data_IF_982698346827
#
_entry.id   IF_982698346827
#
_cell.length_a   1.000
_cell.length_b   1.000
_cell.length_c   1.000
_cell.angle_alpha   90.00
_cell.angle_beta   90.00
_cell.angle_gamma   90.00
#
_symmetry.space_group_name_H-M   'P 1'
#
loop_
_entity.id
_entity.type
_entity.pdbx_description
1 polymer ?
#
# COMPACT_ATOMS: atom_id res chain seq x y z
N UNK A 1 -21.35 7.59 24.53
CA UNK A 1 -19.73 5.99 24.06
C UNK A 1 -20.01 6.49 22.44
N UNK A 2 -18.58 6.77 21.97
CA UNK A 2 -18.67 6.83 20.47
C UNK A 2 -18.60 5.36 19.83
N UNK A 3 -19.54 5.10 18.78
CA UNK A 3 -19.54 3.76 18.65
C UNK A 3 -18.68 3.61 17.47
N UNK A 4 -17.90 2.99 16.90
CA UNK A 4 -17.01 3.21 15.30
C UNK A 4 -17.53 1.74 14.55
N UNK A 5 -17.34 1.65 13.40
CA UNK A 5 -17.03 0.29 12.43
C UNK A 5 -15.88 0.35 11.44
N UNK A 6 -15.06 -0.11 11.98
CA UNK A 6 -13.72 -0.06 10.81
C UNK A 6 -13.83 -1.55 9.87
N UNK A 7 -13.83 -1.08 8.56
CA UNK A 7 -13.85 -2.79 7.68
C UNK A 7 -12.46 -2.86 6.94
N UNK A 8 -11.56 -4.21 6.86
CA UNK A 8 -10.71 -3.87 6.48
C UNK A 8 -10.91 -5.01 4.91
N UNK A 9 -10.29 -4.91 3.75
CA UNK A 9 -10.53 -5.66 2.85
C UNK A 9 -10.11 -7.09 2.83
N UNK A 10 -8.97 -7.29 3.94
CA UNK A 10 -9.14 -8.83 4.13
C UNK A 10 -7.75 -8.79 6.01
N UNK A 11 -7.21 -9.74 6.06
CA UNK A 11 -6.24 -10.09 7.14
C UNK A 11 -4.79 -10.52 6.75
N UNK A 12 -4.42 -9.53 5.81
CA UNK A 12 -2.68 -9.46 4.96
C UNK A 12 -1.82 -9.27 6.27
N UNK A 13 -0.70 -8.99 6.24
CA UNK A 13 0.15 -8.47 7.27
C UNK A 13 -0.26 -6.49 7.23
N UNK A 14 -0.66 -6.67 6.36
CA UNK A 14 -0.69 -4.20 5.98
C UNK A 14 -1.61 -4.89 7.16
N UNK A 15 -2.92 -5.01 6.41
CA UNK A 15 -4.06 -5.30 7.35
C UNK A 15 -4.30 -5.34 8.41
N UNK A 16 -3.30 -7.30 9.44
CA UNK A 16 -2.96 -6.92 10.69
C UNK A 16 -2.91 -5.61 11.09
N UNK A 17 -1.67 -4.88 10.61
CA UNK A 17 -1.14 -3.73 11.36
C UNK A 17 -2.11 -2.71 11.46
N UNK A 18 -2.78 -2.69 10.46
CA UNK A 18 -4.04 -1.19 10.57
C UNK A 18 -4.81 -1.79 11.53
N UNK A 19 -5.14 -2.92 11.55
CA UNK A 19 -6.00 -3.28 12.80
C UNK A 19 -5.45 -3.02 14.15
N UNK A 20 -4.39 -3.86 14.67
CA UNK A 20 -3.61 -3.21 15.22
C UNK A 20 -3.69 -2.09 15.77
N UNK A 21 -3.23 -1.11 14.94
CA UNK A 21 -3.41 0.28 15.15
C UNK A 21 -5.06 0.84 15.52
N UNK A 22 -5.40 0.40 14.82
CA UNK A 22 -7.13 0.71 14.80
C UNK A 22 -7.33 0.15 16.15
N UNK A 23 -7.40 -0.72 16.94
CA UNK A 23 -7.29 -1.07 18.45
C UNK A 23 -6.93 -0.25 19.48
N UNK A 24 -5.25 -0.02 19.47
CA UNK A 24 -5.09 0.98 20.32
C UNK A 24 -5.34 2.30 20.33
N UNK A 25 -5.46 3.13 18.98
CA UNK A 25 -5.98 4.14 19.06
C UNK A 25 -7.66 4.34 19.53
N UNK A 26 -8.43 3.39 19.33
CA UNK A 26 -9.64 3.20 20.13
C UNK A 26 -10.11 3.53 21.41
N UNK A 27 -9.07 2.33 21.82
CA UNK A 27 -8.97 2.12 23.72
C UNK A 27 -8.40 3.50 23.70
N UNK A 28 -7.27 4.14 23.29
CA UNK A 28 -6.56 6.00 23.54
C UNK A 28 -7.76 6.41 23.42
N UNK A 29 -8.81 6.54 22.62
CA UNK A 29 -9.57 7.86 22.14
C UNK A 29 -10.87 7.53 23.28
N UNK A 30 -11.07 6.49 23.92
CA UNK A 30 -12.20 5.75 24.79
C UNK A 30 -13.33 5.41 23.86
N UNK A 31 -13.24 4.61 22.74
CA UNK A 31 -14.59 4.46 21.83
C UNK A 31 -14.28 3.28 21.74
N UNK A 32 -15.95 2.84 21.59
CA UNK A 32 -16.61 1.17 21.12
C UNK A 32 -15.94 1.21 19.53
N UNK A 33 -14.98 0.47 19.22
CA UNK A 33 -14.84 -0.13 18.03
C UNK A 33 -15.08 -1.85 17.52
N UNK A 34 -16.12 -2.17 16.47
CA UNK A 34 -15.83 -3.32 15.88
C UNK A 34 -15.99 -2.95 14.86
N UNK A 35 -14.51 -4.73 14.53
CA UNK A 35 -13.60 -4.64 13.10
C UNK A 35 -14.38 -5.52 12.35
N UNK A 36 -14.18 -5.94 11.02
CA UNK A 36 -14.73 -6.72 10.19
C UNK A 36 -13.41 -6.65 8.89
N UNK A 37 -13.40 -7.73 8.13
CA UNK A 37 -12.22 -8.08 7.43
C UNK A 37 -13.75 -8.65 6.41
N UNK A 38 -13.17 -8.30 4.59
CA UNK A 38 -14.34 -8.62 3.75
C UNK A 38 -13.64 -10.22 2.99
N UNK A 39 -12.66 -10.56 3.08
CA UNK A 39 -11.81 -11.49 2.73
C UNK A 39 -11.43 -11.38 1.17
N UNK A 40 -11.51 -10.31 0.91
CA UNK A 40 -10.86 -9.30 -0.51
C UNK A 40 -11.94 -10.03 -1.44
N UNK A 41 -13.07 -9.56 -0.82
CA UNK A 41 -14.64 -9.78 -1.61
C UNK A 41 -15.71 -8.66 -1.43
N UNK A 42 -15.81 -8.05 -2.51
CA UNK A 42 -16.29 -6.53 -2.25
C UNK A 42 -18.18 -6.58 -2.28
N UNK A 43 -18.41 -7.76 -2.49
CA UNK A 43 -20.29 -8.41 -2.11
C UNK A 43 -20.42 -8.59 -0.64
N UNK A 44 -19.39 -9.52 0.11
CA UNK A 44 -18.96 -9.54 1.25
C UNK A 44 -19.28 -8.20 2.41
N UNK A 45 -18.49 -7.53 1.70
CA UNK A 45 -18.02 -6.05 1.77
C UNK A 45 -19.17 -5.20 2.26
N UNK A 46 -20.13 -5.26 1.12
CA UNK A 46 -20.98 -4.52 1.06
C UNK A 46 -22.18 -5.06 2.02
N UNK A 47 -21.94 -6.12 2.24
CA UNK A 47 -23.21 -6.99 3.14
C UNK A 47 -22.70 -6.71 4.61
N UNK A 48 -21.63 -6.95 4.74
CA UNK A 48 -21.23 -6.79 6.31
C UNK A 48 -21.42 -5.56 6.72
N UNK A 49 -21.45 -3.99 5.93
CA UNK A 49 -21.71 -3.12 5.72
C UNK A 49 -23.00 -2.22 5.75
N UNK A 50 -23.75 -2.73 4.99
CA UNK A 50 -25.20 -3.02 4.86
C UNK A 50 -26.26 -3.84 6.19
N UNK A 51 -25.71 -4.18 6.60
CA UNK A 51 -26.06 -5.29 8.08
C UNK A 51 -26.23 -4.01 9.08
N UNK A 52 -25.01 -3.40 9.37
CA UNK A 52 -24.81 -2.62 10.23
C UNK A 52 -25.88 -1.19 10.59
N UNK A 53 -25.74 -0.90 9.20
CA UNK A 53 -26.36 0.25 8.62
C UNK A 53 -28.23 0.25 8.74
N UNK A 54 -28.50 -1.37 8.64
CA UNK A 54 -29.93 -1.59 8.98
C UNK A 54 -30.20 -1.61 9.92
N UNK A 55 -29.51 -1.77 11.16
CA UNK A 55 -29.28 -2.31 12.66
C UNK A 55 -30.48 -1.16 12.97
N UNK A 56 -31.16 -1.38 14.38
CA UNK A 56 -31.94 -0.61 14.90
C UNK A 56 -31.18 0.58 15.60
N UNK A 57 -31.64 1.81 15.69
CA UNK A 57 -31.44 3.42 15.52
C UNK A 57 -30.23 3.43 16.46
N UNK A 58 -30.54 3.31 17.40
CA UNK A 58 -29.67 2.79 19.02
C UNK A 58 -28.54 1.86 19.30
N UNK A 59 -28.27 1.19 17.80
CA UNK A 59 -27.33 -0.28 17.30
C UNK A 59 -26.24 0.51 16.61
N UNK A 60 -26.68 1.48 15.62
CA UNK A 60 -25.86 2.37 14.67
C UNK A 60 -24.16 2.82 15.35
N UNK A 61 -23.29 2.85 14.68
CA UNK A 61 -22.16 3.34 14.60
C UNK A 61 -22.46 4.59 14.60
N UNK A 62 -21.81 5.68 15.09
CA UNK A 62 -21.80 7.37 14.86
C UNK A 62 -20.56 7.48 13.16
N UNK A 63 -19.70 6.33 12.87
CA UNK A 63 -19.09 5.99 12.03
C UNK A 63 -18.47 4.89 11.07
N UNK A 64 -18.87 5.00 10.05
CA UNK A 64 -17.72 3.68 9.49
C UNK A 64 -16.63 4.00 8.46
N UNK A 65 -15.10 4.23 9.30
CA UNK A 65 -13.98 3.67 7.94
C UNK A 65 -13.80 2.65 7.65
N UNK A 66 -13.57 2.80 6.23
CA UNK A 66 -13.87 1.55 5.18
C UNK A 66 -12.43 2.07 4.62
N UNK A 67 -11.20 0.85 4.78
CA UNK A 67 -10.83 0.17 3.51
C UNK A 67 -11.66 -0.20 2.36
N UNK A 68 -11.64 0.18 0.97
CA UNK A 68 -12.74 -0.54 0.29
C UNK A 68 -11.78 -1.60 -0.51
N UNK A 69 -12.72 -2.90 -0.96
CA UNK A 69 -11.95 -4.28 -1.22
C UNK A 69 -11.59 -3.56 -3.09
N UNK A 70 -12.66 -2.61 -3.45
CA UNK A 70 -12.12 -2.06 -4.63
C UNK A 70 -12.28 -0.72 -4.99
N UNK A 71 -11.66 0.03 -6.17
CA UNK A 71 -12.50 1.28 -6.17
C UNK A 71 -13.77 1.71 -6.21
N UNK A 72 -14.74 0.32 -6.78
CA UNK A 72 -15.71 0.45 -6.75
C UNK A 72 -16.95 -0.22 -6.02
N UNK A 73 -17.98 -0.01 -6.12
CA UNK A 73 -19.02 -1.41 -5.51
C UNK A 73 -20.06 -0.92 -4.03
N UNK A 74 -19.01 0.22 -3.31
CA UNK A 74 -19.86 0.59 -2.14
C UNK A 74 -20.41 2.36 -1.97
N UNK A 75 -20.73 2.40 -3.17
CA UNK A 75 -21.30 3.79 -3.24
C UNK A 75 -22.36 3.70 -2.76
N UNK A 76 -23.81 2.77 -3.36
CA UNK A 76 -25.20 2.55 -2.57
C UNK A 76 -24.90 2.32 -1.08
N UNK A 77 -23.70 1.63 -0.55
CA UNK A 77 -23.86 1.65 0.95
C UNK A 77 -23.22 2.65 1.24
N UNK A 78 -22.63 3.46 0.97
CA UNK A 78 -21.93 5.28 1.28
C UNK A 78 -23.25 5.93 1.66
N UNK A 79 -23.91 5.81 0.39
CA UNK A 79 -25.52 6.68 0.50
C UNK A 79 -26.45 6.33 1.67
N UNK A 80 -26.12 5.13 2.00
CA UNK A 80 -27.37 4.22 2.70
C UNK A 80 -26.33 4.50 4.54
N UNK A 81 -25.04 4.58 4.46
CA UNK A 81 -24.29 5.55 5.92
C UNK A 81 -24.91 6.64 5.39
N UNK A 82 -24.98 7.92 5.07
CA UNK A 82 -25.04 9.03 5.45
C UNK A 82 -26.38 9.06 5.47
N UNK A 83 -27.38 8.44 4.69
CA UNK A 83 -28.79 8.79 4.95
C UNK A 83 -29.22 8.66 6.54
N UNK A 84 -28.49 7.36 7.24
CA UNK A 84 -28.61 7.07 8.24
C UNK A 84 -28.24 7.73 8.85
N UNK A 85 -27.90 8.76 9.03
CA UNK A 85 -26.90 9.87 10.25
C UNK A 85 -25.64 9.03 10.15
N UNK A 86 -24.96 8.22 9.56
CA UNK A 86 -23.23 7.72 9.98
C UNK A 86 -22.19 8.48 8.92
N UNK A 87 -21.20 8.33 10.07
CA UNK A 87 -20.27 9.52 9.31
C UNK A 87 -19.78 8.52 8.18
N UNK A 88 -18.98 8.93 7.17
CA UNK A 88 -18.26 7.87 5.66
C UNK A 88 -16.86 7.99 5.82
N UNK A 89 -15.91 7.64 6.40
CA UNK A 89 -14.66 7.71 5.91
C UNK A 89 -13.86 6.65 5.51
N UNK A 90 -13.39 7.05 4.48
CA UNK A 90 -12.78 6.29 2.74
C UNK A 90 -10.67 6.13 3.75
N UNK A 91 -10.25 5.27 4.15
CA UNK A 91 -8.58 4.81 4.08
C UNK A 91 -8.16 4.60 2.67
N UNK A 92 -7.42 4.89 3.01
CA UNK A 92 -5.52 4.06 2.00
C UNK A 92 -5.92 4.82 0.91
N UNK A 93 -7.14 4.98 0.01
CA UNK A 93 -7.13 5.53 -1.11
C UNK A 93 -8.63 6.31 -1.27
N UNK A 94 -8.40 7.04 -2.19
CA UNK A 94 -9.81 7.93 -2.56
C UNK A 94 -10.52 7.40 -3.67
N UNK A 95 -11.72 7.39 -3.60
CA UNK A 95 -12.71 6.60 -4.66
C UNK A 95 -13.39 8.27 -5.13
N UNK A 96 -14.08 7.56 -6.40
CA UNK A 96 -14.76 8.70 -6.93
C UNK A 96 -15.67 9.33 -6.69
N UNK A 97 -16.95 8.21 -6.12
CA UNK A 97 -17.46 8.74 -5.93
C UNK A 97 -17.96 9.54 -4.00
N UNK A 98 -17.10 9.68 -3.72
CA UNK A 98 -16.65 10.69 -2.64
C UNK A 98 -16.89 12.00 -2.47
N UNK A 99 -17.05 12.44 -3.86
CA UNK A 99 -17.39 13.91 -4.74
C UNK A 99 -18.49 14.27 -4.42
N UNK A 100 -19.59 13.29 -4.86
CA UNK A 100 -21.10 13.30 -5.07
C UNK A 100 -21.52 13.26 -3.98
N UNK A 101 -20.90 12.47 -2.84
CA UNK A 101 -21.39 11.57 -1.71
C UNK A 101 -21.39 12.66 -0.82
N UNK A 102 -20.23 13.91 -0.54
CA UNK A 102 -19.94 14.81 0.23
C UNK A 102 -20.90 16.14 -0.36
N UNK A 103 -21.45 16.33 -1.22
CA UNK A 103 -22.42 17.66 -2.17
C UNK A 103 -23.97 17.39 -0.89
N UNK A 104 -24.31 15.93 -0.62
CA UNK A 104 -25.97 15.41 -0.46
C UNK A 104 -25.72 15.30 0.68
N UNK A 105 -24.30 14.67 1.55
CA UNK A 105 -24.53 13.93 3.23
C UNK A 105 -24.63 15.50 3.94
N UNK A 106 -25.51 15.28 5.46
CA UNK A 106 -25.47 15.59 6.32
C UNK A 106 -24.18 15.16 7.36
N UNK A 107 -23.67 14.41 7.34
CA UNK A 107 -22.46 13.78 7.93
C UNK A 107 -21.17 13.94 7.95
N UNK A 108 -20.45 13.66 8.32
CA UNK A 108 -18.64 13.96 8.45
C UNK A 108 -18.55 12.99 6.82
N UNK A 109 -17.92 13.64 5.68
CA UNK A 109 -17.51 12.46 4.59
C UNK A 109 -15.93 13.10 4.43
N UNK A 110 -14.97 11.86 4.27
CA UNK A 110 -13.96 12.32 4.10
C UNK A 110 -12.36 11.06 3.50
N UNK A 111 -11.62 11.51 3.33
CA UNK A 111 -10.74 10.34 2.96
C UNK A 111 -9.00 10.64 3.67
N UNK A 112 -8.66 9.48 4.06
CA UNK A 112 -7.03 9.41 4.97
C UNK A 112 -6.11 8.62 4.50
N UNK A 113 -5.71 9.37 3.14
CA UNK A 113 -5.02 8.30 1.90
C UNK A 113 -3.15 8.15 2.29
N UNK A 114 -2.67 7.19 1.85
CA UNK A 114 -1.17 7.15 1.64
C UNK A 114 -0.53 8.13 0.35
N UNK A 115 -1.33 8.36 -0.27
CA UNK A 115 -0.84 9.39 -1.50
C UNK A 115 0.05 8.33 -2.32
N UNK A 116 -0.81 7.09 -2.64
CA UNK A 116 -0.30 6.25 -3.91
C UNK A 116 -0.01 6.70 -5.15
N UNK A 117 0.16 7.56 -5.74
CA UNK A 117 0.75 8.08 -6.84
C UNK A 117 2.03 8.92 -6.45
N UNK A 118 1.89 9.35 -5.57
CA UNK A 118 2.96 10.02 -4.50
C UNK A 118 4.31 9.19 -4.15
N UNK A 119 3.42 7.80 -3.68
CA UNK A 119 4.40 7.18 -3.31
C UNK A 119 5.21 6.20 -4.63
N UNK A 120 4.49 5.96 -5.63
CA UNK A 120 5.13 5.49 -7.00
C UNK A 120 6.09 7.03 -7.52
N UNK A 121 5.89 7.85 -7.41
CA UNK A 121 6.92 9.15 -7.58
C UNK A 121 8.35 8.70 -6.95
N UNK A 122 7.75 8.76 -5.69
CA UNK A 122 8.71 8.19 -4.61
C UNK A 122 10.32 7.30 -5.12
N UNK A 123 9.51 6.03 -5.47
CA UNK A 123 9.76 5.08 -5.82
C UNK A 123 11.01 5.47 -7.47
N UNK A 124 9.83 6.14 -7.84
CA UNK A 124 10.34 5.98 -9.54
C UNK A 124 11.87 7.38 -9.59
N UNK A 125 12.00 7.65 -8.59
CA UNK A 125 13.30 9.23 -7.92
C UNK A 125 14.33 7.94 -7.48
N UNK A 126 14.06 6.85 -6.72
CA UNK A 126 15.01 5.75 -5.97
C UNK A 126 15.46 5.16 -7.06
N UNK A 127 14.80 4.64 -8.34
CA UNK A 127 15.15 4.19 -9.59
C UNK A 127 16.12 4.99 -10.60
N UNK A 128 15.41 6.13 -10.51
CA UNK A 128 16.62 7.06 -10.95
C UNK A 128 17.95 7.43 -10.24
N UNK A 129 17.96 7.36 -8.81
CA UNK A 129 19.53 7.31 -8.19
C UNK A 129 20.19 6.35 -8.47
N UNK A 130 19.20 4.82 -8.78
CA UNK A 130 19.96 3.57 -8.51
C UNK A 130 20.50 3.58 -10.00
N UNK A 131 19.35 3.08 -11.23
CA UNK A 131 19.80 3.11 -12.28
C UNK A 131 19.57 4.26 -13.40
N UNK A 132 19.85 5.20 -14.14
CA UNK A 132 19.29 6.09 -14.88
C UNK A 132 19.47 5.87 -16.13
N UNK A 133 19.68 4.22 -16.19
CA UNK A 133 18.85 3.99 -17.59
C UNK A 133 19.06 2.05 -17.14
N UNK A 134 18.88 1.44 -18.44
CA UNK A 134 18.62 -0.15 -18.18
C UNK A 134 17.34 -0.98 -18.20
N UNK A 135 16.89 -1.97 -18.09
CA UNK A 135 16.00 -2.41 -17.04
C UNK A 135 15.63 -2.81 -16.25
N UNK A 136 14.49 -2.88 -15.11
CA UNK A 136 14.06 -3.11 -14.18
C UNK A 136 13.03 -4.10 -14.05
N UNK A 137 12.85 -4.71 -13.40
CA UNK A 137 12.01 -6.26 -13.24
C UNK A 137 11.13 -5.32 -12.21
N UNK A 138 9.86 -4.99 -12.49
CA UNK A 138 9.02 -4.52 -11.56
C UNK A 138 7.72 -5.25 -11.26
N UNK A 139 7.62 -5.69 -10.02
CA UNK A 139 6.89 -6.50 -9.79
C UNK A 139 5.30 -5.84 -8.98
N UNK A 140 4.26 -5.83 -9.64
CA UNK A 140 2.91 -5.12 -9.44
C UNK A 140 2.19 -6.01 -8.87
N UNK A 141 1.16 -5.52 -7.68
CA UNK A 141 0.45 -5.81 -7.45
C UNK A 141 -1.02 -6.20 -8.36
N UNK A 142 -2.23 -6.74 -7.80
CA UNK A 142 -2.75 -7.37 -9.27
C UNK A 142 -2.91 -6.18 -9.82
N UNK A 143 -3.29 -5.98 -11.12
CA UNK A 143 -3.63 -5.22 -12.55
C UNK A 143 -4.94 -4.49 -12.04
N UNK A 144 -6.26 -4.65 -11.69
CA UNK A 144 -7.08 -3.97 -11.69
C UNK A 144 -7.45 -3.54 -9.98
N UNK A 145 -6.30 -3.58 -8.83
CA UNK A 145 -6.07 -2.62 -7.58
C UNK A 145 -5.82 -1.11 -8.25
N UNK A 146 -6.85 -0.38 -7.65
CA UNK A 146 -6.34 0.90 -7.54
C UNK A 146 -5.08 1.27 -6.89
N UNK A 147 -4.71 0.88 -6.12
CA UNK A 147 -3.31 0.92 -5.42
C UNK A 147 -1.99 0.31 -6.55
N UNK A 148 -2.49 -0.41 -7.14
CA UNK A 148 -1.36 -0.90 -7.51
C UNK A 148 -1.40 0.03 -9.22
N UNK A 149 -2.59 0.58 -9.32
CA UNK A 149 -2.35 1.37 -10.81
C UNK A 149 -1.74 2.95 -10.10
N UNK A 150 -2.18 3.49 -9.21
CA UNK A 150 -2.01 4.58 -9.38
C UNK A 150 0.01 4.52 -8.90
N UNK A 151 0.08 3.46 -7.59
CA UNK A 151 1.90 3.30 -7.55
C UNK A 151 2.43 3.32 -9.10
N UNK A 152 1.90 2.52 -9.90
CA UNK A 152 2.49 2.39 -11.54
C UNK A 152 2.57 3.60 -12.15
N UNK A 153 1.71 4.64 -12.11
CA UNK A 153 1.36 6.16 -12.74
C UNK A 153 2.16 6.53 -11.90
N UNK A 154 2.49 7.04 -10.89
CA UNK A 154 3.41 7.75 -10.20
C UNK A 154 4.87 7.42 -10.50
N UNK A 155 5.18 5.81 -10.50
CA UNK A 155 6.28 5.58 -10.77
C UNK A 155 6.74 6.22 -12.52
N UNK A 156 6.02 5.26 -13.08
CA UNK A 156 6.31 6.33 -14.78
C UNK A 156 6.09 7.41 -14.47
N UNK A 157 5.97 9.00 -14.13
CA UNK A 157 5.99 9.87 -14.26
C UNK A 157 7.13 10.48 -13.84
N UNK A 158 8.29 9.57 -12.94
CA UNK A 158 9.02 10.05 -12.16
C UNK A 158 10.90 9.50 -12.74
N UNK A 159 10.58 7.71 -13.51
CA UNK A 159 11.20 6.65 -13.80
C UNK A 159 12.11 7.71 -14.48
N UNK A 160 13.12 7.28 -15.47
CA UNK A 160 14.38 7.78 -15.96
C UNK A 160 13.74 7.24 -17.60
N UNK A 161 13.75 8.49 -18.56
CA UNK A 161 13.10 7.68 -19.85
C UNK A 161 13.89 6.30 -20.39
N UNK A 162 15.14 6.64 -19.99
CA UNK A 162 16.03 5.34 -20.56
C UNK A 162 15.96 3.98 -20.00
N UNK A 163 15.06 4.03 -18.79
CA UNK A 163 14.66 2.74 -17.78
C UNK A 163 13.55 2.08 -18.64
N UNK A 164 13.71 0.99 -19.25
CA UNK A 164 12.69 -0.15 -19.93
C UNK A 164 12.07 -1.05 -18.38
N UNK A 165 10.61 -1.25 -18.08
CA UNK A 165 10.16 -1.91 -17.41
C UNK A 165 9.53 -3.28 -18.19
N UNK A 166 9.93 -4.54 -17.47
CA UNK A 166 9.53 -5.22 -17.68
C UNK A 166 8.53 -6.10 -16.15
N UNK A 167 7.09 -5.85 -16.64
CA UNK A 167 6.32 -6.11 -15.06
C UNK A 167 5.96 -7.47 -15.17
N UNK A 168 5.85 -7.90 -13.86
CA UNK A 168 5.03 -9.24 -13.63
C UNK A 168 4.20 -8.77 -12.64
N UNK A 169 2.79 -9.43 -12.44
CA UNK A 169 1.76 -9.26 -11.27
C UNK A 169 1.75 -10.23 -10.64
N UNK A 170 1.26 -9.81 -8.85
CA UNK A 170 0.96 -11.25 -8.27
C UNK A 170 -0.16 -10.73 -7.30
N UNK A 171 -0.47 -11.34 -6.42
CA UNK A 171 -1.78 -10.76 -5.04
C UNK A 171 -0.34 -10.35 -4.27
N UNK A 172 -1.02 -9.40 -3.37
CA UNK A 172 -0.46 -8.59 -2.07
C UNK A 172 -0.22 -9.56 -1.56
N UNK A 173 0.86 -10.69 -2.07
CA UNK A 173 1.79 -11.97 -0.71
C UNK A 173 2.70 -11.74 -1.39
N UNK A 174 4.09 -12.27 -0.21
CA UNK A 174 5.32 -12.88 -0.31
C UNK A 174 5.43 -14.23 -1.31
N UNK A 175 4.08 -15.18 -1.00
CA UNK A 175 4.12 -16.05 -1.54
C UNK A 175 3.98 -16.52 -3.10
N UNK A 176 2.76 -15.28 -3.25
CA UNK A 176 2.22 -15.29 -4.50
C UNK A 176 3.56 -14.81 -5.99
N UNK A 177 4.18 -13.65 -5.28
CA UNK A 177 5.47 -13.13 -5.97
C UNK A 177 6.39 -14.20 -6.28
N UNK A 178 6.51 -14.92 -5.20
CA UNK A 178 7.81 -15.72 -5.12
C UNK A 178 7.01 -16.84 -6.22
N UNK A 179 5.85 -17.62 -6.49
CA UNK A 179 5.39 -18.19 -7.24
C UNK A 179 5.47 -17.75 -8.77
N UNK A 180 5.10 -16.17 -9.02
CA UNK A 180 5.10 -16.03 -10.07
C UNK A 180 6.62 -15.81 -10.67
N UNK A 181 7.40 -15.16 -9.82
CA UNK A 181 8.92 -15.32 -10.32
C UNK A 181 9.50 -16.53 -10.63
N UNK A 182 9.18 -17.52 -9.51
CA UNK A 182 9.75 -18.85 -10.31
C UNK A 182 8.91 -19.57 -11.60
N UNK A 183 7.57 -19.40 -11.46
CA UNK A 183 7.27 -19.71 -13.56
C UNK A 183 7.88 -18.60 -14.46
N UNK A 184 8.17 -17.50 -14.05
CA UNK A 184 8.79 -16.35 -15.04
C UNK A 184 10.17 -16.97 -15.44
N UNK A 185 10.96 -17.27 -14.37
CA UNK A 185 12.42 -17.84 -13.85
C UNK A 185 12.37 -19.19 -15.08
N UNK A 186 11.38 -19.87 -15.29
CA UNK A 186 11.48 -20.67 -16.41
C UNK A 186 11.28 -20.67 -17.83
N UNK A 187 10.95 -19.59 -18.16
CA UNK A 187 10.92 -19.23 -19.60
C UNK A 187 11.98 -18.27 -20.01
N UNK A 188 12.41 -19.10 -20.98
CA UNK A 188 14.04 -18.68 -22.04
C UNK A 188 14.30 -17.41 -22.67
N UNK A 189 12.84 -16.31 -22.38
CA UNK A 189 13.16 -14.60 -21.92
C UNK A 189 13.67 -14.43 -20.82
N UNK A 190 13.23 -15.17 -19.66
CA UNK A 190 14.08 -14.38 -18.57
C UNK A 190 15.83 -14.64 -18.32
N UNK A 191 15.88 -15.24 -19.11
CA UNK A 191 17.47 -15.91 -19.08
C UNK A 191 18.30 -14.51 -20.51
N UNK A 192 17.42 -14.18 -21.09
CA UNK A 192 17.78 -13.76 -22.65
C UNK A 192 18.21 -11.79 -22.23
N UNK A 193 17.38 -11.50 -21.10
CA UNK A 193 17.07 -10.26 -20.61
C UNK A 193 18.65 -9.91 -19.48
N UNK A 194 18.93 -8.88 -19.77
CA UNK A 194 19.72 -7.85 -18.69
C UNK A 194 18.81 -7.31 -17.78
N UNK A 195 18.85 -7.33 -16.23
CA UNK A 195 18.51 -6.78 -15.41
C UNK A 195 19.30 -5.91 -14.56
N UNK A 196 19.19 -4.77 -14.35
CA UNK A 196 19.72 -3.62 -13.21
C UNK A 196 19.25 -3.38 -12.16
N UNK A 197 17.88 -3.52 -11.82
CA UNK A 197 17.22 -3.01 -10.81
C UNK A 197 16.16 -4.11 -10.59
N UNK A 198 15.84 -4.60 -9.47
CA UNK A 198 14.69 -4.98 -9.38
C UNK A 198 13.57 -4.25 -7.87
N UNK A 199 12.29 -4.17 -8.30
CA UNK A 199 11.31 -2.88 -7.54
C UNK A 199 9.94 -3.33 -7.72
N UNK A 200 9.51 -3.50 -6.32
CA UNK A 200 8.52 -4.13 -6.11
C UNK A 200 7.49 -2.94 -5.70
N UNK A 201 6.13 -2.99 -5.92
CA UNK A 201 5.02 -2.43 -4.90
C UNK A 201 4.71 -2.35 -3.79
N UNK A 202 5.54 -3.67 -3.20
CA UNK A 202 5.71 -3.58 -1.51
C UNK A 202 6.89 -4.51 -1.23
N UNK A 203 6.87 -4.51 -0.12
CA UNK A 203 8.05 -4.77 0.42
C UNK A 203 7.89 -6.23 0.81
N UNK A 204 6.54 -6.88 0.60
CA UNK A 204 6.62 -8.82 0.92
C UNK A 204 6.69 -8.88 -1.05
N UNK A 205 6.24 -8.30 -1.65
CA UNK A 205 6.86 -8.51 -3.09
C UNK A 205 8.20 -8.56 -3.63
N UNK A 206 9.17 -7.94 -2.91
CA UNK A 206 10.10 -7.89 -3.23
C UNK A 206 10.91 -8.83 -2.30
N UNK A 207 10.55 -9.18 -1.38
CA UNK A 207 11.14 -10.42 -0.68
C UNK A 207 10.59 -11.98 -1.17
N UNK A 208 9.45 -11.63 -1.75
CA UNK A 208 9.01 -12.82 -2.23
C UNK A 208 9.72 -12.96 -4.19
N UNK A 209 10.51 -12.09 -4.57
CA UNK A 209 11.12 -11.99 -5.45
C UNK A 209 12.60 -12.74 -4.98
N UNK A 210 13.28 -12.23 -4.37
CA UNK A 210 14.17 -12.37 -3.53
C UNK A 210 14.27 -14.47 -2.97
N UNK A 211 13.04 -14.38 -2.48
CA UNK A 211 12.85 -15.93 -2.03
C UNK A 211 13.09 -16.88 -3.67
N UNK A 212 12.47 -16.15 -4.71
CA UNK A 212 12.34 -17.28 -5.76
C UNK A 212 13.52 -17.31 -6.07
N UNK A 213 14.92 -16.22 -6.24
CA UNK A 213 15.98 -16.18 -6.86
C UNK A 213 16.90 -16.86 -5.38
N UNK A 214 16.80 -17.17 -4.77
CA UNK A 214 17.10 -17.52 -3.79
C UNK A 214 17.16 -19.56 -4.12
N UNK A 215 16.05 -19.99 -4.82
CA UNK A 215 15.84 -21.09 -5.09
C UNK A 215 16.36 -21.23 -6.25
N UNK A 216 17.02 -20.65 -6.88
CA UNK A 216 17.80 -20.75 -8.10
C UNK A 216 19.09 -21.45 -8.20
N UNK A 217 19.02 -22.91 -9.06
CA UNK A 217 20.07 -23.81 -8.68
C UNK A 217 21.26 -23.20 -8.95
N UNK A 218 21.58 -22.57 -10.03
CA UNK A 218 22.91 -22.23 -10.28
C UNK A 218 23.22 -21.35 -9.95
N UNK A 219 24.34 -21.63 -8.86
CA UNK A 219 25.22 -20.89 -8.51
C UNK A 219 25.43 -19.01 -8.91
N UNK A 220 25.81 -18.96 -9.86
CA UNK A 220 26.78 -18.02 -10.85
C UNK A 220 25.20 -17.19 -10.62
N UNK A 221 24.03 -17.23 -11.54
CA UNK A 221 22.90 -17.30 -11.65
C UNK A 221 21.95 -16.85 -10.29
N UNK A 222 21.68 -17.36 -8.73
CA UNK A 222 21.65 -17.11 -8.33
C UNK A 222 22.04 -15.98 -7.53
N UNK A 223 23.87 -15.55 -7.78
CA UNK A 223 24.36 -14.71 -7.59
C UNK A 223 24.15 -13.19 -8.16
N UNK A 224 23.95 -13.21 -9.23
CA UNK A 224 23.37 -12.28 -10.34
C UNK A 224 22.48 -11.84 -9.79
N UNK A 225 21.52 -12.33 -9.48
CA UNK A 225 19.97 -11.94 -9.47
C UNK A 225 20.08 -11.43 -7.71
N UNK A 226 20.93 -11.95 -6.91
CA UNK A 226 20.37 -11.78 -5.50
C UNK A 226 21.65 -10.20 -4.90
N UNK A 227 22.86 -10.02 -5.82
CA UNK A 227 23.33 -8.37 -6.21
C UNK A 227 23.12 -7.64 -6.65
N UNK A 228 21.72 -8.01 -7.33
CA UNK A 228 20.97 -6.49 -7.95
C UNK A 228 20.57 -5.90 -6.82
N UNK A 229 20.38 -4.54 -7.30
CA UNK A 229 19.65 -3.63 -6.27
C UNK A 229 18.08 -3.62 -6.17
N UNK A 230 17.54 -4.12 -4.80
CA UNK A 230 15.98 -4.07 -4.59
C UNK A 230 15.69 -3.12 -3.75
N UNK A 231 14.40 -2.67 -4.36
CA UNK A 231 13.09 -2.05 -3.77
C UNK A 231 11.66 -2.18 -3.65
N UNK A 232 11.86 -1.56 -2.09
CA UNK A 232 10.06 -2.08 -1.71
C UNK A 232 9.50 -0.81 -1.44
N UNK A 233 8.30 -0.53 -0.96
CA UNK A 233 7.07 -0.11 -0.23
C UNK A 233 6.62 -0.37 1.20
N UNK A 234 6.80 -0.27 2.57
CA UNK A 234 6.38 -0.31 3.31
C UNK A 234 6.02 0.41 5.03
N UNK A 235 5.53 0.15 5.45
CA UNK A 235 5.08 0.71 6.90
C UNK A 235 6.46 0.84 7.22
N UNK A 236 7.43 2.08 7.77
CA UNK A 236 8.63 2.71 8.45
C UNK A 236 9.16 1.64 8.90
N UNK A 237 8.07 0.97 9.95
CA UNK A 237 8.90 0.04 11.03
C UNK A 237 9.12 -1.58 10.48
N UNK A 238 8.53 -1.96 9.43
CA UNK A 238 9.11 -2.96 8.20
C UNK A 238 9.77 -3.05 7.66
N UNK A 239 10.07 -1.61 6.93
CA UNK A 239 11.22 -2.16 5.95
C UNK A 239 12.35 -1.15 6.39
N UNK A 240 12.81 -0.30 7.09
CA UNK A 240 13.77 0.42 7.96
C UNK A 240 14.79 -0.79 8.06
N UNK A 241 14.39 -1.98 8.91
CA UNK A 241 15.41 -2.74 9.54
C UNK A 241 15.80 -3.64 7.87
N UNK A 242 14.55 -3.61 7.11
CA UNK A 242 15.36 -4.48 6.06
C UNK A 242 16.08 -4.18 5.19
N UNK A 243 16.04 -2.51 4.85
CA UNK A 243 17.84 -1.89 4.02
C UNK A 243 19.05 -2.16 4.74
N UNK A 244 18.46 -2.54 6.29
CA UNK A 244 20.03 -1.76 7.40
C UNK A 244 20.13 -3.43 7.21
N UNK A 245 19.50 -4.59 7.41
CA UNK A 245 20.32 -5.85 6.81
C UNK A 245 20.40 -5.81 5.42
N UNK A 246 20.62 -5.05 4.42
CA UNK A 246 20.58 -5.48 3.40
C UNK A 246 19.78 -6.28 2.19
N UNK A 247 18.93 -6.38 2.74
CA UNK A 247 17.38 -7.10 2.22
C UNK A 247 16.50 -6.50 1.15
N UNK A 248 16.74 -5.50 1.31
CA UNK A 248 16.69 -3.88 0.18
C UNK A 248 17.50 -2.87 0.03
N UNK A 249 17.79 -2.73 -1.02
CA UNK A 249 18.66 -1.14 -1.14
C UNK A 249 18.22 -0.12 -0.77
N UNK A 250 16.75 0.14 -1.04
CA UNK A 250 15.98 1.52 -0.52
C UNK A 250 14.43 0.80 -0.55
N UNK A 251 13.71 1.43 0.17
CA UNK A 251 12.72 1.44 0.46
C UNK A 251 11.53 3.12 0.15
N UNK A 252 10.25 2.73 -0.25
CA UNK A 252 9.56 3.77 -0.08
C UNK A 252 9.07 3.49 1.58
N UNK A 253 9.16 4.56 2.35
CA UNK A 253 8.23 4.13 3.86
C UNK A 253 6.55 4.74 3.77
N UNK A 254 5.79 4.55 4.15
CA UNK A 254 4.73 5.03 4.49
C UNK A 254 4.49 4.59 6.12
N UNK A 255 3.26 5.28 6.44
CA UNK A 255 2.54 4.81 8.30
C UNK A 255 1.43 4.38 8.08
N UNK A 256 1.10 4.04 8.71
CA UNK A 256 -0.76 3.50 9.01
C UNK A 256 -1.81 4.84 8.76
N UNK A 257 -2.88 4.30 8.39
CA UNK A 257 -4.05 5.80 7.89
C UNK A 257 -5.01 5.13 9.52
N UNK A 258 -5.03 4.09 9.63
CA UNK A 258 -6.15 3.66 10.61
C UNK A 258 -6.19 4.73 11.95
N UNK A 259 -5.26 5.26 12.62
CA UNK A 259 -4.74 6.22 13.46
C UNK A 259 -5.60 7.60 13.54
N UNK A 260 -4.82 8.02 12.28
CA UNK A 260 -5.37 9.38 11.62
C UNK A 260 -6.73 9.15 11.49
N UNK A 261 -6.98 8.36 10.93
CA UNK A 261 -8.95 7.86 10.01
C UNK A 261 -9.84 8.09 11.51
N UNK A 262 -8.92 7.36 12.62
CA UNK A 262 -9.80 7.12 13.91
C UNK A 262 -10.34 8.71 14.51
N UNK A 263 -9.03 9.24 15.09
CA UNK A 263 -8.74 10.60 15.37
C UNK A 263 -9.96 11.31 14.89
N UNK A 264 -9.44 11.87 13.58
CA UNK A 264 -10.20 12.50 12.84
C UNK A 264 -12.14 12.43 12.81
N UNK A 265 -12.58 11.43 13.18
CA UNK A 265 -13.39 10.73 12.79
C UNK A 265 -14.52 11.17 14.80
N UNK A 266 -13.31 10.97 15.17
CA UNK A 266 -13.74 11.07 17.01
C UNK A 266 -13.92 12.87 16.73
N UNK A 267 -12.87 13.20 16.43
CA UNK A 267 -12.75 14.63 16.34
C UNK A 267 -13.82 15.39 15.35
N UNK A 268 -14.74 15.45 14.36
CA UNK A 268 -15.57 15.37 13.97
C UNK A 268 -17.01 14.48 14.88
N UNK A 269 -17.01 14.57 15.12
CA UNK A 269 -18.02 13.52 15.92
C UNK A 269 -18.08 14.24 17.42
N UNK A 270 -17.31 13.95 17.76
CA UNK A 270 -17.33 14.65 19.62
C UNK A 270 -17.43 16.63 19.22
N UNK A 271 -16.22 16.62 18.56
CA UNK A 271 -15.72 17.75 18.90
C UNK A 271 -16.50 18.95 17.73
N UNK A 272 -16.78 18.32 17.13
CA UNK A 272 -17.74 19.38 15.74
C UNK A 272 -16.64 19.51 14.93
N UNK A 273 -15.26 19.52 15.16
CA UNK A 273 -14.14 20.01 13.66
C UNK A 273 -14.62 19.62 12.47
N UNK A 274 -14.11 20.59 11.66
CA UNK A 274 -14.16 20.60 10.34
C UNK A 274 -12.84 19.87 10.07
N UNK A 275 -12.69 18.44 8.74
CA UNK A 275 -11.61 18.32 8.37
C UNK A 275 -11.41 18.02 7.06
N UNK A 276 -10.22 18.30 6.70
CA UNK A 276 -10.08 18.49 5.14
C UNK A 276 -10.76 17.23 4.84
N UNK A 277 -11.06 17.39 3.48
CA UNK A 277 -11.98 16.66 2.52
C UNK A 277 -10.97 14.90 2.23
N UNK A 278 -9.48 15.56 2.03
CA UNK A 278 -8.62 14.45 1.89
C UNK A 278 -7.13 14.53 2.94
N UNK A 279 -7.27 13.79 3.68
CA UNK A 279 -5.92 14.15 4.95
C UNK A 279 -4.42 13.21 3.42
N UNK A 280 -3.66 13.48 3.58
CA UNK A 280 -2.54 12.85 3.08
C UNK A 280 -1.40 12.01 4.25
N UNK A 281 -1.38 11.11 4.30
CA UNK A 281 -0.34 10.57 5.17
C UNK A 281 1.37 10.80 4.45
N UNK A 282 2.12 11.17 5.55
CA UNK A 282 3.51 10.94 4.42
C UNK A 282 4.41 10.13 4.05
N UNK A 283 4.79 10.60 2.81
CA UNK A 283 5.59 9.08 2.68
C UNK A 283 7.01 9.96 2.61
N UNK A 284 8.55 9.00 2.14
CA UNK A 284 9.27 9.20 2.24
C UNK A 284 10.21 8.13 1.90
N UNK A 285 11.74 9.02 1.44
CA UNK A 285 12.59 7.47 0.51
C UNK A 285 13.47 7.08 2.26
N UNK A 286 13.92 5.90 2.06
CA UNK A 286 14.64 5.29 3.37
C UNK A 286 15.70 3.84 2.17
N UNK A 287 17.14 4.74 2.42
CA UNK A 287 17.61 6.14 2.74
C UNK A 287 16.92 7.00 1.79
N UNK A 288 17.69 8.43 2.56
CA UNK A 288 17.11 9.60 1.45
C UNK A 288 17.75 9.23 0.07
N UNK A 289 16.99 10.01 -0.46
CA UNK A 289 17.58 9.75 -2.11
C UNK A 289 18.74 10.09 -2.63
N UNK A 290 19.12 10.99 -1.79
CA UNK A 290 20.80 10.88 -2.24
C UNK A 290 21.98 9.84 -1.37
N UNK A 291 21.54 9.77 -0.68
CA UNK A 291 22.11 8.54 -0.44
C UNK A 291 22.06 6.92 -0.90
N UNK A 292 20.90 6.56 -2.13
CA UNK A 292 20.76 5.99 -2.84
C UNK A 292 22.17 6.12 -3.93
N UNK A 293 22.17 7.51 -4.59
CA UNK A 293 23.24 7.46 -5.51
C UNK A 293 24.34 7.20 -5.11
N UNK A 294 25.07 7.50 -3.68
CA UNK A 294 26.58 7.17 -3.22
C UNK A 294 26.53 6.09 -3.02
N UNK A 295 25.50 4.58 -3.19
CA UNK A 295 25.61 3.47 -3.19
C UNK A 295 25.80 2.48 -4.41
N UNK A 296 25.43 3.41 -5.89
CA UNK A 296 26.20 3.09 -6.92
C UNK A 296 27.14 3.74 -7.57
N UNK A 297 27.83 4.93 -6.82
CA UNK A 297 29.23 4.99 -7.38
C UNK A 297 30.38 4.30 -7.82
N UNK A 298 31.30 4.29 -8.30
CA UNK A 298 32.48 3.59 -8.68
C UNK A 298 33.28 2.95 -7.88
N UNK A 299 33.34 3.58 -6.17
CA UNK A 299 34.06 3.26 -5.61
C UNK A 299 32.72 2.12 -4.38
N UNK A 300 31.84 2.13 -4.65
CA UNK A 300 30.84 0.81 -3.89
C UNK A 300 31.03 -0.08 -4.43
N UNK A 301 31.19 -0.21 -5.84
CA UNK A 301 31.44 -1.63 -6.72
C UNK A 301 33.11 -1.92 -6.44
N UNK A 302 34.12 -1.09 -6.21
CA UNK A 302 35.35 -1.69 -5.66
C UNK A 302 35.51 -2.77 -4.54
N UNK A 303 34.57 -2.09 -3.27
CA UNK A 303 34.48 -2.54 -2.15
C UNK A 303 33.52 -4.24 -1.85
N UNK A 304 33.05 -4.27 -2.54
CA UNK A 304 32.05 -5.99 -3.23
C UNK A 304 32.67 -6.96 -3.79
N UNK A 305 33.85 -6.70 -4.33
CA UNK A 305 34.80 -7.64 -5.06
C UNK A 305 36.37 -7.56 -4.14
N UNK A 306 36.40 -7.57 -3.34
CA UNK A 306 37.26 -8.08 -2.25
C UNK A 306 37.13 -8.75 -1.24
#
# INVERSE_FOLDING_TARGET
MTHIVVSLPNDNKYQHEQAVVARATALRLGVEMKLFHASDDVITQGQQLLNVIQAEPSSRPDAIIVEPVSGAGLERVARAAVAAGIAWIVSNFNVEYLVELRNVSPVPVFVVSQGQFDIGETQGRQMAALAPSGTVLYIQGPATSPVSVQRRLGMESTKPQGLKLRSLHSRWSEESAKQALATWLRLATSRAEHFDLIAAQTHELALGARRAFEAVPQSDERKHWLNLPFLGIGISSQVTGLVDRGLLTGAVTTSTTMDIALELAVSTIQDKTTVPECTFVRTSSYPAIEGLAHKNGPLSRAVLKA
#
